data_IF_586631410267
#
_entry.id   IF_586631410267
#
_cell.length_a   1.000
_cell.length_b   1.000
_cell.length_c   1.000
_cell.angle_alpha   90.00
_cell.angle_beta   90.00
_cell.angle_gamma   90.00
#
_symmetry.space_group_name_H-M   'P 1'
#
loop_
_entity.id
_entity.type
_entity.pdbx_description
1 polymer ?
#
# COMPACT_ATOMS: atom_id res chain seq x y z
N UNK A 1 -27.00 -17.00 -0.16
CA UNK A 1 -25.42 -16.38 -1.08
C UNK A 1 -26.17 -15.87 -1.89
N UNK A 2 -26.60 -14.27 -2.14
CA UNK A 2 -26.92 -13.81 -3.37
C UNK A 2 -25.89 -13.40 -4.46
N UNK A 3 -26.31 -12.82 -5.98
CA UNK A 3 -24.87 -12.35 -6.55
C UNK A 3 -23.70 -11.64 -6.45
N UNK A 4 -24.31 -10.97 -5.48
CA UNK A 4 -22.69 -10.03 -4.49
C UNK A 4 -21.47 -11.19 -3.98
N UNK A 5 -22.23 -12.26 -3.12
CA UNK A 5 -21.21 -13.53 -2.93
C UNK A 5 -20.93 -14.41 -4.19
N UNK A 6 -21.47 -14.14 -5.61
CA UNK A 6 -20.86 -15.01 -6.53
C UNK A 6 -19.17 -13.96 -6.46
N UNK A 7 -19.81 -13.15 -7.08
CA UNK A 7 -18.76 -12.09 -7.67
C UNK A 7 -17.50 -11.82 -6.51
N UNK A 8 -17.94 -11.96 -5.22
CA UNK A 8 -16.73 -11.51 -4.23
C UNK A 8 -15.70 -13.04 -4.13
N UNK A 9 -16.81 -14.18 -4.27
CA UNK A 9 -15.85 -15.63 -4.50
C UNK A 9 -14.96 -16.18 -5.49
N UNK A 10 -15.55 -15.00 -6.79
CA UNK A 10 -14.38 -15.40 -7.84
C UNK A 10 -13.05 -14.32 -7.68
N UNK A 11 -13.88 -13.00 -7.26
CA UNK A 11 -12.73 -12.13 -6.95
C UNK A 11 -11.65 -13.01 -6.08
N UNK A 12 -12.10 -13.20 -5.16
CA UNK A 12 -10.95 -13.54 -4.02
C UNK A 12 -10.19 -15.53 -4.82
N UNK A 13 -10.65 -15.92 -5.62
CA UNK A 13 -10.20 -17.22 -5.99
C UNK A 13 -9.02 -16.32 -7.31
N UNK A 14 -9.41 -15.51 -7.94
CA UNK A 14 -8.37 -15.00 -8.64
C UNK A 14 -7.18 -14.08 -7.65
N UNK A 15 -7.49 -13.29 -6.74
CA UNK A 15 -6.52 -12.68 -5.90
C UNK A 15 -5.84 -14.41 -5.27
N UNK A 16 -6.14 -15.33 -4.87
CA UNK A 16 -5.66 -16.68 -4.74
C UNK A 16 -4.15 -17.19 -5.93
N UNK A 17 -4.90 -17.12 -6.75
CA UNK A 17 -4.09 -17.48 -8.12
C UNK A 17 -2.86 -16.41 -8.00
N UNK A 18 -3.49 -15.21 -8.22
CA UNK A 18 -2.28 -14.14 -8.27
C UNK A 18 -0.92 -14.28 -7.17
N UNK A 19 -1.53 -14.28 -5.91
CA UNK A 19 -0.25 -14.64 -4.68
C UNK A 19 0.04 -15.79 -5.11
N UNK A 20 -0.48 -17.39 -5.62
CA UNK A 20 0.49 -18.21 -5.79
C UNK A 20 1.62 -18.27 -6.52
N UNK A 21 1.24 -17.22 -7.70
CA UNK A 21 2.33 -17.17 -8.70
C UNK A 21 3.35 -15.78 -8.21
N UNK A 22 2.84 -14.99 -7.71
CA UNK A 22 3.52 -13.82 -7.14
C UNK A 22 4.72 -14.34 -6.26
N UNK A 23 4.27 -16.15 -5.72
CA UNK A 23 5.35 -16.50 -4.15
C UNK A 23 6.42 -17.29 -4.91
N UNK A 24 5.60 -17.85 -6.19
CA UNK A 24 6.96 -18.94 -6.92
C UNK A 24 7.63 -18.00 -7.72
N UNK A 25 7.50 -16.88 -8.03
CA UNK A 25 8.38 -15.71 -8.24
C UNK A 25 9.70 -15.65 -7.16
N UNK A 26 8.68 -15.07 -5.99
CA UNK A 26 9.50 -14.56 -5.00
C UNK A 26 10.64 -15.01 -3.98
N UNK A 27 9.94 -16.94 -4.79
CA UNK A 27 10.63 -18.20 -4.06
C UNK A 27 12.09 -18.62 -5.39
N UNK A 28 11.95 -18.01 -6.29
CA UNK A 28 13.05 -18.26 -7.05
C UNK A 28 12.31 -19.33 -8.31
N UNK A 29 11.21 -20.01 -8.32
CA UNK A 29 10.70 -20.85 -8.90
C UNK A 29 10.18 -20.43 -10.43
N UNK A 30 10.10 -19.38 -10.54
CA UNK A 30 9.84 -18.61 -12.01
C UNK A 30 10.51 -17.12 -12.17
N UNK A 31 10.49 -16.99 -13.62
CA UNK A 31 11.11 -15.62 -13.71
C UNK A 31 10.10 -14.38 -13.51
N UNK A 32 10.64 -13.22 -13.83
CA UNK A 32 9.86 -12.09 -14.26
C UNK A 32 8.99 -12.12 -15.52
N UNK A 33 9.00 -12.70 -16.39
CA UNK A 33 8.48 -13.01 -17.50
C UNK A 33 7.33 -13.70 -17.74
N UNK A 34 7.89 -14.72 -16.72
CA UNK A 34 6.67 -16.06 -16.67
C UNK A 34 5.57 -15.39 -15.74
N UNK A 35 6.18 -14.73 -14.43
CA UNK A 35 4.98 -13.68 -13.74
C UNK A 35 4.18 -13.20 -14.22
N UNK A 36 4.62 -12.38 -15.03
CA UNK A 36 3.68 -11.53 -16.05
C UNK A 36 2.56 -12.41 -17.08
N UNK A 37 3.19 -13.09 -17.60
CA UNK A 37 2.63 -14.05 -18.45
C UNK A 37 1.70 -14.80 -17.74
N UNK A 38 1.93 -14.92 -16.85
CA UNK A 38 0.76 -16.20 -15.50
C UNK A 38 -0.54 -14.70 -15.06
N UNK A 39 0.15 -13.78 -14.74
CA UNK A 39 -0.49 -13.03 -14.32
C UNK A 39 -1.62 -11.71 -15.10
N UNK A 40 -1.27 -11.98 -16.58
CA UNK A 40 -2.18 -11.38 -17.31
C UNK A 40 -3.36 -11.66 -17.68
N UNK A 41 -3.63 -13.29 -18.09
CA UNK A 41 -4.93 -13.85 -18.09
C UNK A 41 -5.91 -13.90 -16.75
N UNK A 42 -5.14 -13.73 -15.46
CA UNK A 42 -5.74 -13.44 -14.14
C UNK A 42 -5.97 -12.35 -14.41
N UNK A 43 -5.41 -10.63 -14.42
CA UNK A 43 -5.60 -9.32 -14.63
C UNK A 43 -6.80 -9.22 -15.30
N UNK A 44 -6.85 -10.01 -16.50
CA UNK A 44 -7.97 -9.94 -17.43
C UNK A 44 -9.58 -10.06 -16.78
N UNK A 45 -9.23 -11.10 -16.43
CA UNK A 45 -10.51 -11.93 -15.91
C UNK A 45 -11.08 -11.39 -14.76
N UNK A 46 -9.86 -10.64 -13.70
CA UNK A 46 -10.02 -10.12 -12.32
C UNK A 46 -10.90 -8.21 -13.07
N UNK A 47 -10.59 -7.86 -14.31
CA UNK A 47 -10.92 -6.73 -14.62
C UNK A 47 -11.94 -6.62 -14.94
N UNK A 48 -12.45 -7.86 -15.81
CA UNK A 48 -13.98 -8.08 -16.78
C UNK A 48 -14.68 -8.98 -15.52
N UNK A 49 -14.49 -9.41 -13.83
CA UNK A 49 -15.73 -9.39 -13.10
C UNK A 49 -15.72 -7.86 -12.82
N UNK A 50 -15.53 -7.34 -12.09
CA UNK A 50 -15.59 -6.17 -11.62
C UNK A 50 -16.19 -5.12 -12.90
N UNK A 51 -15.60 -4.83 -13.75
CA UNK A 51 -16.38 -4.63 -15.13
C UNK A 51 -17.92 -5.22 -14.86
N UNK A 52 -18.63 -6.18 -15.37
CA UNK A 52 -19.84 -7.23 -15.02
C UNK A 52 -20.59 -6.72 -13.93
N UNK A 53 -19.85 -6.71 -12.67
CA UNK A 53 -20.36 -5.88 -11.91
C UNK A 53 -20.41 -4.71 -11.36
N UNK A 54 -19.85 -4.05 -12.30
CA UNK A 54 -20.10 -2.39 -12.20
C UNK A 54 -20.96 -2.04 -13.13
N UNK A 55 -21.28 -2.66 -14.58
CA UNK A 55 -22.25 -1.93 -15.16
C UNK A 55 -24.02 -2.57 -14.38
N UNK A 56 -23.89 -3.08 -13.30
CA UNK A 56 -25.03 -3.41 -13.32
C UNK A 56 -25.45 -2.55 -12.31
N UNK A 57 -27.58 -1.93 -12.60
CA UNK A 57 -27.85 -0.53 -12.03
C UNK A 57 -28.32 -1.17 -10.33
N UNK A 58 -28.65 -0.51 -10.07
CA UNK A 58 -29.33 -0.68 -8.73
C UNK A 58 -30.19 1.00 -8.34
N UNK A 59 -31.48 1.16 -7.52
CA UNK A 59 -31.74 2.36 -7.63
C UNK A 59 -31.46 3.11 -6.92
N UNK A 60 -31.35 4.71 -6.90
CA UNK A 60 -30.56 5.95 -6.30
C UNK A 60 -31.01 5.97 -4.97
N UNK A 61 -29.88 5.51 -4.25
CA UNK A 61 -29.66 5.84 -3.14
C UNK A 61 -30.03 4.45 -2.28
N UNK A 62 -29.98 3.49 -3.09
CA UNK A 62 -29.94 1.87 -2.55
C UNK A 62 -29.22 1.68 -1.44
N UNK A 63 -29.26 1.06 -0.19
CA UNK A 63 -28.22 0.42 0.76
C UNK A 63 -28.45 -0.44 0.62
N UNK A 64 -28.36 -1.37 -0.05
CA UNK A 64 -28.66 -2.88 -0.27
C UNK A 64 -26.50 -3.23 -0.14
N UNK A 65 -26.76 -4.77 0.00
CA UNK A 65 -25.63 -5.28 0.08
C UNK A 65 -24.71 -5.22 -1.28
N UNK A 66 -25.87 -5.46 -2.56
CA UNK A 66 -26.01 -5.19 -4.05
C UNK A 66 -25.20 -4.00 -4.16
N UNK A 67 -25.80 -3.01 -4.15
CA UNK A 67 -25.55 -1.49 -3.91
C UNK A 67 -23.98 -1.22 -4.04
N UNK A 68 -24.02 -1.51 -2.71
CA UNK A 68 -22.16 -1.90 -1.65
C UNK A 68 -21.56 -2.39 -2.59
N UNK A 69 -21.80 -3.41 -3.18
CA UNK A 69 -21.13 -4.16 -3.81
C UNK A 69 -20.36 -3.45 -5.57
N UNK A 70 -21.59 -3.40 -5.83
CA UNK A 70 -21.28 -2.52 -7.08
C UNK A 70 -20.64 -1.34 -7.18
N UNK A 71 -20.78 -0.38 -5.75
CA UNK A 71 -19.76 0.77 -5.61
C UNK A 71 -18.54 0.62 -5.18
N UNK A 72 -18.66 -0.58 -4.66
CA UNK A 72 -17.22 -1.46 -4.36
C UNK A 72 -16.42 -1.61 -5.37
N UNK A 73 -17.13 -2.66 -6.60
CA UNK A 73 -16.07 -2.53 -7.97
C UNK A 73 -15.89 -1.49 -8.85
N UNK A 74 -16.45 -0.52 -8.92
CA UNK A 74 -16.34 0.88 -9.06
C UNK A 74 -15.38 1.37 -8.86
N UNK A 75 -14.60 1.30 -7.44
CA UNK A 75 -13.64 2.09 -6.88
C UNK A 75 -12.52 1.40 -7.33
N UNK A 76 -12.55 -0.23 -7.07
CA UNK A 76 -11.09 -1.10 -7.23
C UNK A 76 -11.08 -0.69 -9.15
N UNK A 77 -12.22 -0.51 -9.48
CA UNK A 77 -11.59 -0.30 -11.58
C UNK A 77 -11.49 1.10 -11.45
N UNK A 78 -11.32 2.24 -10.68
CA UNK A 78 -10.52 3.29 -10.50
C UNK A 78 -9.29 3.56 -10.52
N UNK A 79 -8.74 2.63 -9.86
CA UNK A 79 -7.54 2.43 -8.87
C UNK A 79 -6.79 1.10 -10.04
N UNK A 80 -7.61 0.80 -11.18
CA UNK A 80 -7.04 -0.74 -11.67
C UNK A 80 -5.41 -0.82 -12.20
N UNK A 81 -5.37 0.34 -12.79
CA UNK A 81 -3.97 0.54 -13.12
C UNK A 81 -2.94 0.45 -11.79
N UNK A 82 -3.20 0.58 -10.77
CA UNK A 82 -2.38 0.93 -9.76
C UNK A 82 -1.64 -0.44 -9.19
N UNK A 83 -3.10 -1.58 -9.18
CA UNK A 83 -3.30 -2.76 -8.47
C UNK A 83 -2.45 -3.37 -8.86
N UNK A 84 -2.02 -3.65 -10.54
CA UNK A 84 -1.20 -4.05 -11.36
C UNK A 84 0.26 -4.19 -10.75
N UNK A 85 0.35 -2.26 -10.98
CA UNK A 85 2.21 -2.14 -10.47
C UNK A 85 3.14 -3.11 -10.45
N UNK A 86 3.16 -3.93 -9.44
CA UNK A 86 4.03 -4.97 -9.05
C UNK A 86 4.87 -5.56 -10.56
N UNK A 87 4.07 -5.92 -11.50
CA UNK A 87 4.37 -6.31 -12.39
C UNK A 87 5.61 -6.03 -12.95
N UNK A 88 5.53 -4.49 -13.19
CA UNK A 88 6.21 -3.98 -13.81
C UNK A 88 7.42 -3.07 -13.23
N UNK A 89 7.04 -2.77 -11.58
CA UNK A 89 8.26 -2.16 -10.85
C UNK A 89 8.76 -3.05 -10.19
N UNK A 90 10.08 -2.84 -10.22
CA UNK A 90 11.15 -3.91 -9.27
C UNK A 90 10.62 -3.46 -7.98
N UNK A 91 10.85 -4.26 -7.04
CA UNK A 91 10.66 -4.24 -5.64
C UNK A 91 9.40 -3.71 -4.98
N UNK A 92 8.50 -3.56 -5.85
CA UNK A 92 6.62 -3.19 -5.24
C UNK A 92 6.27 -4.57 -5.06
N UNK A 93 5.65 -4.56 -4.34
CA UNK A 93 5.03 -5.65 -3.89
C UNK A 93 3.10 -5.47 -4.33
N UNK A 94 2.34 -6.61 -4.84
CA UNK A 94 0.94 -6.97 -4.88
C UNK A 94 -0.02 -6.58 -3.73
N UNK A 95 0.64 -6.03 -2.60
CA UNK A 95 0.03 -5.45 -1.35
C UNK A 95 0.23 -4.34 -0.40
N UNK A 96 -0.90 -3.62 0.09
CA UNK A 96 -0.29 -2.45 0.99
C UNK A 96 0.30 -2.48 1.78
N UNK A 97 1.08 -3.60 2.31
CA UNK A 97 1.44 -3.71 3.97
C UNK A 97 2.95 -2.84 3.94
N UNK A 98 3.68 -2.80 2.54
CA UNK A 98 4.71 -1.47 3.23
C UNK A 98 4.28 -0.05 3.50
N UNK A 99 3.05 0.74 2.79
CA UNK A 99 2.63 1.46 3.36
C UNK A 99 1.84 1.70 4.37
N UNK A 100 1.04 0.37 4.54
CA UNK A 100 0.44 0.16 5.99
C UNK A 100 1.31 0.63 6.97
N UNK A 101 2.45 0.12 7.00
CA UNK A 101 3.52 -0.56 8.38
C UNK A 101 4.01 1.26 8.51
N UNK A 102 4.43 2.07 6.91
CA UNK A 102 4.99 2.96 7.32
C UNK A 102 3.82 4.28 7.91
N UNK A 103 2.26 3.88 7.84
CA UNK A 103 1.46 4.80 8.27
C UNK A 103 1.02 4.81 9.53
N UNK A 104 1.41 3.36 10.09
CA UNK A 104 0.61 2.75 11.33
C UNK A 104 1.34 3.60 12.14
N UNK A 105 2.48 4.09 12.70
CA UNK A 105 2.80 4.80 13.63
C UNK A 105 2.41 6.18 14.14
N UNK A 106 2.14 6.54 12.34
CA UNK A 106 1.37 8.25 12.40
C UNK A 106 -0.13 8.06 13.31
N UNK A 107 -0.88 6.96 12.43
CA UNK A 107 -2.12 6.55 12.87
C UNK A 107 -2.20 6.31 14.43
N UNK A 108 -1.62 5.01 15.09
CA UNK A 108 -1.05 5.27 17.01
C UNK A 108 -1.59 6.39 17.58
N UNK A 109 -0.23 7.28 16.76
CA UNK A 109 0.05 8.62 17.55
C UNK A 109 -1.52 9.66 17.54
N UNK A 110 -1.88 9.38 16.30
CA UNK A 110 -2.87 10.50 16.24
C UNK A 110 -4.03 9.75 17.13
N UNK A 111 -3.81 9.04 17.21
CA UNK A 111 -5.54 7.91 18.25
C UNK A 111 -5.44 7.99 19.55
N UNK A 112 -3.60 8.15 20.16
CA UNK A 112 -3.50 8.37 21.18
C UNK A 112 -3.44 10.11 21.88
N UNK A 113 -3.18 10.49 20.86
CA UNK A 113 -2.67 12.19 21.75
C UNK A 113 -4.01 12.91 20.76
N UNK A 114 -4.88 12.51 20.25
CA UNK A 114 -6.17 13.28 19.65
C UNK A 114 -5.31 14.14 18.64
N UNK A 115 -4.31 13.90 18.01
CA UNK A 115 -3.54 14.65 16.59
C UNK A 115 -3.06 15.70 17.24
N UNK A 116 -2.93 16.78 16.45
CA UNK A 116 -1.76 18.26 16.34
C UNK A 116 -2.96 18.95 16.62
N UNK A 117 -3.48 20.09 17.13
CA UNK A 117 -3.94 20.86 17.28
C UNK A 117 -3.14 22.44 16.50
N UNK A 118 -2.30 22.22 16.26
CA UNK A 118 -1.53 23.73 15.34
C UNK A 118 -0.56 23.11 14.60
N UNK A 119 -0.26 23.89 13.26
CA UNK A 119 0.35 23.84 12.22
C UNK A 119 1.90 23.63 12.61
N UNK A 120 2.46 24.25 13.33
CA UNK A 120 3.94 24.16 14.19
C UNK A 120 3.94 22.42 14.65
N UNK A 121 2.61 21.93 15.11
CA UNK A 121 2.83 20.32 16.32
C UNK A 121 3.11 19.27 15.12
N UNK A 122 2.06 20.01 13.94
CA UNK A 122 1.92 18.93 12.71
C UNK A 122 3.25 18.82 11.98
N UNK A 123 4.00 20.15 11.63
CA UNK A 123 4.82 19.90 10.89
C UNK A 123 6.58 19.23 11.87
N UNK A 124 6.27 19.44 13.22
CA UNK A 124 7.18 18.86 14.20
C UNK A 124 6.73 17.18 14.11
N UNK A 125 5.71 16.53 14.12
CA UNK A 125 5.34 15.49 14.19
C UNK A 125 5.62 14.82 12.92
N UNK A 126 4.91 16.07 12.26
CA UNK A 126 5.65 14.91 10.34
C UNK A 126 6.94 14.76 10.46
N UNK A 127 7.63 15.84 10.94
CA UNK A 127 9.37 15.18 10.49
C UNK A 127 9.91 14.40 11.33
N UNK A 128 9.85 14.33 12.78
CA UNK A 128 9.81 12.75 13.73
C UNK A 128 9.38 12.11 13.18
N UNK A 129 8.02 11.98 12.43
CA UNK A 129 7.89 10.56 11.98
C UNK A 129 8.28 10.01 10.83
N UNK A 130 8.77 11.19 10.13
CA UNK A 130 9.83 11.26 8.52
C UNK A 130 11.16 10.52 9.00
N UNK A 131 11.91 11.32 9.97
CA UNK A 131 13.36 10.73 10.60
C UNK A 131 12.82 9.52 11.10
N UNK A 132 11.84 8.99 12.28
CA UNK A 132 12.00 7.80 12.44
C UNK A 132 11.48 6.69 12.13
N UNK A 133 10.52 7.03 11.14
CA UNK A 133 9.96 5.38 9.98
C UNK A 133 11.47 5.38 8.70
N UNK A 134 12.04 5.95 8.43
CA UNK A 134 13.28 6.31 7.39
C UNK A 134 14.71 5.70 8.18
N UNK A 135 14.47 6.09 9.08
CA UNK A 135 16.07 5.10 10.02
C UNK A 135 15.69 3.70 10.37
N UNK A 136 14.46 3.15 10.92
CA UNK A 136 13.74 2.26 11.21
C UNK A 136 13.86 1.17 9.81
N UNK A 137 13.08 1.97 8.60
CA UNK A 137 13.49 0.84 7.49
C UNK A 137 14.92 0.74 6.79
N UNK A 138 15.64 2.11 7.75
CA UNK A 138 17.26 1.84 6.52
C UNK A 138 18.01 1.23 7.61
N UNK A 139 17.41 0.04 8.69
CA UNK A 139 17.94 -0.11 10.27
C UNK A 139 19.28 0.61 11.04
N UNK A 140 18.96 1.62 10.67
CA UNK A 140 19.83 2.61 11.40
C UNK A 140 18.85 2.91 12.81
N UNK A 141 19.91 3.36 13.99
CA UNK A 141 19.49 3.83 14.89
C UNK A 141 19.09 4.94 15.02
N UNK A 142 17.83 5.37 15.40
CA UNK A 142 16.95 6.13 15.78
C UNK A 142 18.10 7.70 16.70
N UNK A 143 18.49 6.90 17.74
CA UNK A 143 19.04 7.93 18.97
C UNK A 143 20.41 8.62 18.54
N UNK A 144 20.87 7.29 18.32
CA UNK A 144 22.38 7.56 17.52
C UNK A 144 22.13 9.17 16.62
N UNK A 145 21.64 8.90 15.23
CA UNK A 145 21.06 9.76 14.33
C UNK A 145 20.69 11.33 14.84
N UNK A 146 19.75 11.34 15.65
CA UNK A 146 19.12 12.56 16.65
C UNK A 146 20.55 12.94 17.23
N UNK A 147 20.85 12.30 17.90
CA UNK A 147 22.10 12.99 18.48
C UNK A 147 23.21 13.51 17.67
N UNK A 148 23.68 12.93 16.81
CA UNK A 148 24.47 13.42 15.52
C UNK A 148 23.74 14.84 15.22
N UNK A 149 22.21 14.45 15.11
CA UNK A 149 21.66 15.83 14.12
C UNK A 149 21.84 17.13 15.33
N UNK A 150 21.80 16.70 16.88
CA UNK A 150 21.91 17.88 17.46
C UNK A 150 23.03 18.59 17.75
N UNK A 151 24.10 17.59 17.96
CA UNK A 151 25.85 17.76 17.59
C UNK A 151 25.94 18.45 16.62
N UNK A 152 25.77 18.00 15.48
CA UNK A 152 26.05 18.70 14.35
C UNK A 152 25.47 21.04 14.12
N UNK A 153 24.05 20.33 14.63
CA UNK A 153 23.55 21.70 14.49
C UNK A 153 23.98 22.80 15.84
N UNK A 154 24.22 22.31 17.03
CA UNK A 154 25.03 22.87 17.91
C UNK A 154 26.59 23.58 17.44
N UNK A 155 27.10 22.28 17.17
CA UNK A 155 28.75 23.38 16.59
C UNK A 155 29.16 23.56 15.00
N UNK A 156 27.51 23.89 14.56
CA UNK A 156 27.55 24.31 13.08
C UNK A 156 28.64 23.75 12.13
N UNK A 157 28.59 22.23 12.25
CA UNK A 157 28.99 21.02 11.70
C UNK A 157 27.61 20.57 10.30
N UNK A 158 28.27 19.78 9.50
CA UNK A 158 27.50 19.42 8.42
C UNK A 158 26.34 18.24 8.98
N UNK A 159 25.31 18.87 8.87
CA UNK A 159 24.01 17.84 9.23
C UNK A 159 24.19 16.26 9.10
N UNK A 160 24.13 14.95 9.26
CA UNK A 160 23.41 13.95 9.18
C UNK A 160 22.92 13.91 7.86
N UNK A 161 22.88 13.24 7.05
CA UNK A 161 22.15 12.68 6.25
C UNK A 161 20.71 11.55 6.65
N UNK A 162 19.86 11.83 6.25
CA UNK A 162 18.45 10.69 6.65
C UNK A 162 18.67 10.17 5.04
N UNK A 163 18.87 10.22 4.04
CA UNK A 163 19.42 9.58 2.63
C UNK A 163 20.91 8.53 2.87
N UNK A 164 21.00 7.23 2.85
CA UNK A 164 22.14 6.45 2.83
C UNK A 164 22.74 7.08 1.41
N UNK A 165 23.94 6.78 1.72
CA UNK A 165 25.09 7.02 0.76
C UNK A 165 25.53 5.85 0.93
N UNK A 166 25.33 5.26 -0.53
CA UNK A 166 24.87 4.02 -0.61
C UNK A 166 24.05 3.33 -0.95
N UNK A 167 23.63 3.36 -2.43
CA UNK A 167 22.50 2.29 -3.00
C UNK A 167 23.14 1.40 -4.25
#
# INVERSE_FOLDING_TARGET
YGASGEIGRELLEQQKQLFHHWHQWRDGEIDREQLQQHCAPIRQQFEDTLQQASDLSFAAGEKTPWASTVRTCRQILSVAPALWSFLAVPGVEPTNNAAERALRQAVIHRKLSYGVQSANGGRCLTRLLTVTTSLKQQGRDVLVFLVAAWQAHHHGQLMPSLIPQGA
#
